data_IF_135601388364
#
_entry.id   IF_135601388364
#
_cell.length_a   1.000
_cell.length_b   1.000
_cell.length_c   1.000
_cell.angle_alpha   90.00
_cell.angle_beta   90.00
_cell.angle_gamma   90.00
#
_symmetry.space_group_name_H-M   'P 1'
#
loop_
_entity.id
_entity.type
_entity.pdbx_description
1 polymer ?
#
# COMPACT_ATOMS: atom_id res chain seq x y z
N UNK A 1 -17.02 -1.67 -22.84
CA UNK A 1 -18.43 -1.80 -21.13
C UNK A 1 -17.69 -1.99 -20.01
N UNK A 2 -17.70 -1.42 -19.03
CA UNK A 2 -17.52 -1.32 -17.77
C UNK A 2 -18.24 -2.85 -17.33
N UNK A 3 -17.43 -3.66 -16.41
CA UNK A 3 -18.22 -4.86 -15.93
C UNK A 3 -19.29 -4.65 -14.72
N UNK A 4 -20.26 -5.05 -14.46
CA UNK A 4 -21.58 -5.12 -13.15
C UNK A 4 -20.70 -6.20 -12.46
N UNK A 5 -21.37 -5.56 -11.45
CA UNK A 5 -21.16 -6.43 -9.63
C UNK A 5 -21.10 -7.80 -9.76
N UNK A 6 -22.55 -8.31 -10.39
CA UNK A 6 -23.20 -9.31 -10.87
C UNK A 6 -22.16 -10.54 -11.29
N UNK A 7 -21.97 -9.56 -12.49
CA UNK A 7 -21.40 -10.07 -13.50
C UNK A 7 -20.15 -10.83 -13.13
N UNK A 8 -19.19 -9.95 -12.57
CA UNK A 8 -17.68 -10.16 -11.68
C UNK A 8 -18.24 -11.47 -10.87
N UNK A 9 -19.08 -11.44 -9.98
CA UNK A 9 -19.15 -12.88 -8.83
C UNK A 9 -19.43 -13.90 -9.44
N UNK A 10 -20.19 -13.61 -10.75
CA UNK A 10 -20.90 -15.24 -11.27
C UNK A 10 -19.58 -15.75 -11.83
N UNK A 11 -18.21 -14.86 -12.71
CA UNK A 11 -17.18 -15.56 -12.94
C UNK A 11 -15.58 -15.57 -12.60
N UNK A 12 -16.43 -14.85 -11.55
CA UNK A 12 -14.75 -14.75 -10.45
C UNK A 12 -14.97 -15.09 -9.19
N UNK A 13 -14.15 -15.24 -8.21
CA UNK A 13 -14.22 -15.68 -6.99
C UNK A 13 -12.97 -14.42 -6.60
N UNK A 14 -13.03 -14.19 -5.12
CA UNK A 14 -11.95 -13.21 -4.24
C UNK A 14 -11.88 -13.72 -3.28
N UNK A 15 -10.77 -14.34 -2.73
CA UNK A 15 -10.60 -14.35 -1.66
C UNK A 15 -10.44 -13.16 -0.62
N UNK A 16 -10.94 -13.11 0.15
CA UNK A 16 -11.04 -11.68 1.08
C UNK A 16 -9.59 -11.90 2.30
N UNK A 17 -9.20 -12.78 2.58
CA UNK A 17 -8.26 -13.31 3.21
C UNK A 17 -6.36 -12.95 2.67
N UNK A 18 -6.55 -13.83 1.27
CA UNK A 18 -5.37 -13.97 0.38
C UNK A 18 -4.97 -12.47 -0.42
N UNK A 19 -6.38 -11.83 -0.73
CA UNK A 19 -6.08 -11.13 -2.06
C UNK A 19 -5.83 -11.60 -3.31
N UNK A 20 -5.90 -12.61 -3.50
CA UNK A 20 -6.01 -13.58 -4.86
C UNK A 20 -7.49 -13.40 -5.40
N UNK A 21 -8.00 -13.77 -6.81
CA UNK A 21 -8.51 -13.66 -7.85
C UNK A 21 -8.22 -14.94 -8.18
N UNK A 22 -9.38 -15.40 -8.47
CA UNK A 22 -9.59 -16.92 -9.25
C UNK A 22 -11.08 -16.57 -10.49
N UNK A 23 -10.55 -17.33 -11.27
CA UNK A 23 -11.44 -17.09 -12.81
C UNK A 23 -12.55 -18.62 -12.75
N UNK A 24 -13.26 -18.53 -13.10
CA UNK A 24 -14.16 -19.95 -13.08
C UNK A 24 -13.98 -19.92 -15.19
N UNK A 25 -13.68 -21.50 -15.30
CA UNK A 25 -12.93 -21.77 -16.67
C UNK A 25 -13.64 -23.10 -17.04
N UNK A 26 -13.68 -23.41 -18.18
CA UNK A 26 -14.58 -24.55 -18.79
C UNK A 26 -15.89 -24.65 -19.41
N UNK A 27 -16.39 -25.46 -19.25
CA UNK A 27 -17.78 -25.60 -20.02
C UNK A 27 -18.67 -26.84 -19.16
N UNK A 28 -20.15 -26.65 -19.40
CA UNK A 28 -21.08 -27.50 -19.10
C UNK A 28 -20.34 -29.34 -19.35
N UNK A 29 -20.07 -29.53 -20.59
CA UNK A 29 -19.33 -30.64 -20.89
C UNK A 29 -18.42 -30.93 -20.53
N UNK A 30 -17.35 -30.24 -20.42
CA UNK A 30 -15.99 -30.15 -19.77
C UNK A 30 -15.86 -30.06 -18.13
N UNK A 31 -16.54 -29.95 -17.62
CA UNK A 31 -16.80 -29.68 -15.70
C UNK A 31 -15.83 -28.14 -16.08
N UNK A 32 -16.74 -27.71 -14.95
CA UNK A 32 -15.89 -26.36 -14.59
C UNK A 32 -14.90 -25.91 -13.34
N UNK A 33 -13.65 -25.34 -13.69
CA UNK A 33 -13.06 -25.17 -12.78
C UNK A 33 -12.55 -23.87 -12.37
N UNK A 34 -12.13 -23.68 -10.79
CA UNK A 34 -11.35 -22.20 -10.60
C UNK A 34 -10.08 -22.14 -10.79
N UNK A 35 -9.70 -21.16 -11.63
CA UNK A 35 -8.51 -20.84 -11.84
C UNK A 35 -7.33 -19.18 -11.37
N UNK A 36 -6.55 -19.53 -10.40
CA UNK A 36 -6.02 -18.48 -9.93
C UNK A 36 -5.51 -17.41 -11.40
N UNK A 37 -6.10 -15.76 -10.82
CA UNK A 37 -5.92 -15.19 -11.80
C UNK A 37 -5.10 -13.84 -11.53
N UNK A 38 -4.37 -13.05 -12.47
CA UNK A 38 -3.63 -12.22 -11.57
C UNK A 38 -2.37 -11.87 -11.81
N UNK A 39 -1.36 -10.74 -12.75
CA UNK A 39 -0.27 -10.96 -13.15
C UNK A 39 0.63 -9.25 -12.53
N UNK A 40 1.63 -9.26 -12.24
CA UNK A 40 2.40 -7.84 -11.70
C UNK A 40 2.26 -7.21 -13.25
N UNK A 41 2.26 -5.69 -13.32
CA UNK A 41 2.40 -5.18 -14.34
C UNK A 41 3.57 -4.26 -14.20
N UNK A 42 4.71 -4.25 -15.21
CA UNK A 42 5.65 -3.20 -14.99
C UNK A 42 6.64 -3.42 -14.09
N UNK A 43 7.28 -2.40 -13.58
CA UNK A 43 8.16 -1.87 -12.45
C UNK A 43 7.25 -1.09 -11.45
N UNK A 44 5.93 -0.72 -11.55
CA UNK A 44 5.09 0.07 -10.84
C UNK A 44 4.80 -1.19 -9.09
N UNK A 45 4.84 -2.85 -9.74
CA UNK A 45 4.98 -3.37 -8.67
C UNK A 45 3.14 -4.26 -8.66
N UNK A 46 2.12 -3.42 -8.87
CA UNK A 46 0.84 -3.22 -9.28
C UNK A 46 0.51 -4.54 -9.83
N UNK A 47 -0.49 -5.56 -9.18
CA UNK A 47 -1.31 -6.56 -9.45
C UNK A 47 -2.53 -6.19 -10.47
N UNK A 48 -2.46 -7.18 -12.01
CA UNK A 48 -3.75 -6.91 -12.29
C UNK A 48 -4.62 -8.30 -12.84
N UNK A 49 -5.54 -8.00 -12.73
CA UNK A 49 -6.45 -8.91 -13.54
C UNK A 49 -7.35 -8.55 -14.74
N UNK A 50 -7.58 -9.13 -15.48
CA UNK A 50 -8.35 -9.41 -16.95
C UNK A 50 -9.23 -9.74 -16.53
N UNK A 51 -10.48 -8.71 -16.95
CA UNK A 51 -11.75 -9.17 -16.63
C UNK A 51 -12.81 -8.16 -18.16
N UNK A 52 -13.35 -9.95 -18.69
CA UNK A 52 -13.82 -9.22 -20.09
C UNK A 52 -12.84 -8.42 -20.89
N UNK A 53 -11.56 -8.74 -21.45
CA UNK A 53 -10.69 -8.03 -22.26
C UNK A 53 -10.22 -6.97 -21.86
N UNK A 54 -10.71 -6.64 -20.66
CA UNK A 54 -10.10 -4.85 -19.89
C UNK A 54 -8.80 -5.16 -18.52
N UNK A 55 -8.01 -4.86 -18.27
CA UNK A 55 -7.21 -5.09 -17.57
C UNK A 55 -7.89 -4.04 -16.18
N UNK A 56 -7.80 -4.56 -15.20
CA UNK A 56 -8.07 -3.93 -13.38
C UNK A 56 -7.05 -4.04 -13.01
N UNK A 57 -6.77 -3.17 -11.95
CA UNK A 57 -5.77 -2.97 -10.89
C UNK A 57 -6.62 -3.88 -9.93
N UNK A 58 -5.41 -5.21 -9.05
CA UNK A 58 -6.41 -6.28 -8.43
C UNK A 58 -6.62 -5.54 -6.88
N UNK A 59 -6.16 -4.66 -6.68
CA UNK A 59 -6.51 -3.89 -5.01
C UNK A 59 -7.87 -3.11 -5.34
N UNK A 60 -8.05 -2.28 -6.70
CA UNK A 60 -9.52 -1.85 -6.87
C UNK A 60 -10.51 -2.66 -7.12
N UNK A 61 -10.47 -3.78 -7.77
CA UNK A 61 -11.24 -4.67 -7.88
C UNK A 61 -11.57 -5.54 -7.29
N UNK A 62 -10.97 -6.26 -6.01
CA UNK A 62 -11.12 -6.19 -4.45
C UNK A 62 -11.92 -5.56 -3.70
N UNK A 63 -11.80 -4.32 -4.06
CA UNK A 63 -12.68 -3.50 -3.24
C UNK A 63 -14.25 -3.26 -3.89
N UNK A 64 -14.12 -3.09 -5.44
CA UNK A 64 -15.37 -2.90 -6.29
C UNK A 64 -16.11 -4.95 -6.18
N UNK A 65 -15.03 -5.85 -5.64
CA UNK A 65 -16.11 -7.22 -5.40
C UNK A 65 -16.66 -7.11 -4.11
N UNK A 66 -16.09 -6.65 -3.11
CA UNK A 66 -16.49 -6.54 -1.76
C UNK A 66 -17.50 -5.73 -1.41
N UNK A 67 -17.78 -4.42 -2.09
CA UNK A 67 -18.57 -3.15 -1.86
C UNK A 67 -19.24 -3.17 -2.87
N UNK A 68 -19.33 -3.04 -4.06
CA UNK A 68 -20.04 -3.24 -4.96
C UNK A 68 -20.17 -1.95 -5.43
N UNK A 69 -19.45 -1.01 -5.44
CA UNK A 69 -18.91 0.02 -6.19
C UNK A 69 -17.78 0.35 -5.83
N UNK A 70 -17.39 1.45 -6.94
CA UNK A 70 -15.68 1.44 -6.96
C UNK A 70 -15.34 2.31 -6.23
N UNK A 71 -14.33 2.61 -5.66
CA UNK A 71 -13.92 3.15 -4.49
C UNK A 71 -13.56 4.70 -5.21
N UNK A 72 -14.15 5.80 -4.72
CA UNK A 72 -14.40 7.16 -4.98
C UNK A 72 -13.01 7.99 -4.41
N UNK A 73 -11.74 7.23 -4.29
CA UNK A 73 -10.39 7.12 -3.94
C UNK A 73 -9.58 6.75 -4.34
N UNK A 74 -7.88 6.88 -3.60
CA UNK A 74 -7.08 5.81 -3.96
C UNK A 74 -7.37 4.61 -2.99
N UNK A 75 -7.01 3.98 -3.15
CA UNK A 75 -6.94 2.76 -2.69
C UNK A 75 -5.28 1.97 -1.85
N UNK A 76 -5.07 2.43 -0.76
CA UNK A 76 -3.88 2.48 -0.04
C UNK A 76 -3.64 1.08 0.40
N UNK A 77 -2.36 0.56 0.48
CA UNK A 77 -1.78 -0.92 0.94
C UNK A 77 -1.17 -0.66 2.53
N UNK A 78 -2.38 -0.88 3.57
CA UNK A 78 -1.48 -0.90 5.06
C UNK A 78 -0.32 -0.74 5.35
N UNK A 79 -0.05 -1.92 4.80
CA UNK A 79 1.65 -2.80 4.88
C UNK A 79 2.81 -2.09 3.89
N UNK A 80 2.13 -1.54 2.89
CA UNK A 80 2.66 -0.74 1.64
C UNK A 80 3.36 -2.08 0.54
N UNK A 81 3.29 -3.36 0.85
CA UNK A 81 2.89 -4.04 0.14
C UNK A 81 1.78 -3.92 -1.44
N UNK A 82 1.97 -3.71 -2.68
CA UNK A 82 1.46 -3.85 -3.72
C UNK A 82 0.63 -5.09 -3.82
N UNK A 83 1.41 -6.34 -3.78
CA UNK A 83 0.72 -7.51 -3.86
C UNK A 83 -0.22 -8.15 -2.96
N UNK A 84 0.06 -7.76 -1.98
CA UNK A 84 -1.10 -8.11 -0.40
C UNK A 84 -2.44 -6.85 -0.83
N UNK A 85 -2.79 -7.96 -1.57
CA UNK A 85 -4.82 -7.45 -1.71
C UNK A 85 -5.17 -7.70 -0.82
N UNK A 86 -5.24 -8.63 0.26
CA UNK A 86 -6.28 -8.51 1.22
C UNK A 86 -7.31 -7.69 1.47
N UNK A 87 -8.57 -7.35 1.73
CA UNK A 87 -9.37 -6.60 2.01
C UNK A 87 -9.32 -5.94 3.05
N UNK A 88 -8.31 -6.88 3.99
CA UNK A 88 -8.33 -6.43 5.52
C UNK A 88 -6.99 -5.15 5.32
N UNK A 89 -6.58 -5.16 4.34
CA UNK A 89 -5.11 -4.57 4.21
C UNK A 89 -5.44 -3.32 2.97
N UNK A 90 -6.15 -3.63 2.76
CA UNK A 90 -6.65 -2.32 1.73
C UNK A 90 -7.55 -0.97 2.26
N UNK A 91 -7.19 0.02 2.18
CA UNK A 91 -8.33 0.92 2.79
C UNK A 91 -8.25 2.59 1.84
N UNK A 92 -9.32 3.04 2.20
CA UNK A 92 -9.15 4.46 0.97
C UNK A 92 -8.47 5.52 1.48
N UNK A 93 -8.01 6.03 0.47
CA UNK A 93 -7.00 6.91 0.82
C UNK A 93 -6.80 8.51 -0.10
N UNK A 94 -6.93 9.57 -0.02
CA UNK A 94 -6.39 10.91 -0.82
C UNK A 94 -4.69 10.38 -0.90
N UNK A 95 -4.28 11.22 -2.04
CA UNK A 95 -3.08 11.29 -2.69
C UNK A 95 -1.89 12.04 -1.89
N UNK A 96 -2.17 12.60 -0.65
CA UNK A 96 -1.45 13.21 0.47
C UNK A 96 -0.95 11.62 1.42
N UNK A 97 -2.21 10.91 2.22
CA UNK A 97 -2.24 9.75 2.40
C UNK A 97 -1.52 8.69 2.19
N UNK A 98 -1.60 8.62 0.76
CA UNK A 98 -1.00 7.31 0.34
C UNK A 98 0.39 7.74 -0.37
N UNK A 99 0.83 8.93 -0.09
CA UNK A 99 2.31 9.50 -0.28
C UNK A 99 2.99 9.41 1.04
N UNK A 100 2.18 9.84 2.39
CA UNK A 100 2.88 9.71 3.27
C UNK A 100 3.21 7.89 3.94
N UNK A 101 2.19 7.10 3.23
CA UNK A 101 2.53 5.68 3.14
C UNK A 101 4.01 4.99 2.40
N UNK A 102 4.59 5.97 1.75
CA UNK A 102 5.56 5.46 0.42
C UNK A 102 6.91 4.91 1.35
N UNK A 103 7.36 4.63 0.96
CA UNK A 103 9.07 3.69 1.07
C UNK A 103 9.92 5.11 0.95
N UNK A 104 10.86 4.80 1.48
CA UNK A 104 11.97 5.88 1.34
C UNK A 104 12.33 5.80 -0.02
N UNK A 105 12.45 6.85 -0.51
CA UNK A 105 13.56 6.85 -2.10
C UNK A 105 14.47 6.38 -1.90
N UNK A 106 14.95 5.57 -2.86
CA UNK A 106 16.44 5.16 -3.46
C UNK A 106 17.05 5.87 -3.43
N UNK A 107 17.41 7.19 -3.82
CA UNK A 107 18.14 8.28 -3.56
C UNK A 107 18.93 8.90 -2.21
N UNK A 108 17.68 8.60 -1.14
CA UNK A 108 18.06 9.01 -0.16
C UNK A 108 18.93 8.64 0.57
N UNK A 109 20.03 9.72 0.80
CA UNK A 109 21.60 9.12 1.29
C UNK A 109 21.72 8.82 2.84
N UNK A 110 20.25 9.70 3.56
CA UNK A 110 20.58 9.18 5.11
C UNK A 110 20.33 7.93 5.33
N UNK A 111 19.42 7.15 4.75
CA UNK A 111 18.52 6.28 4.85
C UNK A 111 17.23 6.16 5.89
N UNK A 112 17.36 6.95 6.47
CA UNK A 112 16.04 7.56 7.19
C UNK A 112 14.79 8.54 6.45
N UNK A 113 14.00 8.09 6.49
CA UNK A 113 12.88 9.04 5.57
C UNK A 113 12.47 10.20 6.95
N UNK A 114 12.85 11.12 5.65
CA UNK A 114 12.42 12.47 6.17
C UNK A 114 13.82 13.07 6.87
N UNK A 115 14.80 12.49 7.05
CA UNK A 115 15.89 12.79 7.46
C UNK A 115 16.76 13.27 6.26
N UNK A 116 17.78 14.37 6.45
CA UNK A 116 18.80 14.69 5.59
C UNK A 116 20.40 15.25 6.69
N UNK A 117 21.29 15.28 5.96
CA UNK A 117 22.45 16.52 6.76
C UNK A 117 22.87 17.17 5.29
N UNK A 118 22.79 18.53 6.07
CA UNK A 118 23.69 19.91 5.51
C UNK A 118 23.90 20.47 6.49
N UNK A 119 25.55 21.05 6.33
CA UNK A 119 25.71 22.06 6.58
C UNK A 119 26.16 21.82 7.75
N UNK A 120 26.36 20.70 7.97
CA UNK A 120 26.90 20.35 9.66
C UNK A 120 26.14 19.96 10.49
N UNK A 121 24.75 19.80 9.90
CA UNK A 121 24.06 19.03 11.04
C UNK A 121 23.04 18.32 10.32
N UNK A 122 22.27 17.71 11.05
CA UNK A 122 21.09 16.81 10.54
C UNK A 122 20.05 17.42 10.94
N UNK A 123 19.24 17.58 9.66
CA UNK A 123 17.58 17.80 9.68
C UNK A 123 16.55 17.09 9.82
N UNK A 124 15.16 16.61 10.34
CA UNK A 124 14.32 15.88 10.37
C UNK A 124 13.34 17.07 10.09
N UNK A 125 12.81 16.48 8.78
CA UNK A 125 11.36 17.09 8.74
C UNK A 125 10.35 15.78 8.20
N UNK A 126 9.20 16.55 8.47
CA UNK A 126 7.80 15.58 8.41
C UNK A 126 6.62 17.07 7.48
N UNK A 127 6.36 16.77 6.78
CA UNK A 127 5.37 17.41 5.71
C UNK A 127 4.25 16.85 5.56
N UNK A 128 2.94 17.89 5.84
CA UNK A 128 1.67 17.44 5.50
C UNK A 128 0.92 18.35 4.47
N UNK A 129 0.27 18.04 3.51
CA UNK A 129 -0.01 18.68 2.77
C UNK A 129 0.96 19.64 1.79
N UNK A 130 2.32 19.23 2.10
CA UNK A 130 3.12 19.62 1.04
C UNK A 130 3.72 20.90 2.14
N UNK A 131 3.37 20.86 3.36
CA UNK A 131 3.69 22.09 4.19
C UNK A 131 3.96 21.47 5.40
N UNK A 132 5.59 21.94 5.77
CA UNK A 132 6.33 21.23 6.78
C UNK A 132 5.29 21.23 8.00
N UNK A 133 5.04 20.64 8.82
CA UNK A 133 4.67 20.53 9.99
C UNK A 133 5.40 20.41 11.32
N UNK A 134 7.02 19.50 11.48
CA UNK A 134 7.99 19.68 11.99
C UNK A 134 9.28 19.32 11.10
N UNK A 135 10.09 20.59 11.21
CA UNK A 135 11.32 20.52 11.31
C UNK A 135 12.66 20.98 12.23
N UNK A 136 13.46 20.30 12.57
CA UNK A 136 14.48 20.44 13.21
C UNK A 136 15.71 19.73 12.49
N UNK A 137 16.82 20.54 13.54
CA UNK A 137 18.14 20.43 13.00
C UNK A 137 18.91 19.69 14.68
N UNK A 138 19.73 18.72 14.41
CA UNK A 138 20.11 18.03 15.80
C UNK A 138 21.98 17.66 15.22
N UNK A 139 22.35 17.40 16.45
CA UNK A 139 23.80 17.13 16.33
C UNK A 139 24.38 15.68 15.43
N UNK A 140 23.35 14.75 16.06
CA UNK A 140 23.69 13.77 16.04
C UNK A 140 22.38 13.01 14.24
N UNK A 141 22.38 11.64 13.48
CA UNK A 141 21.22 11.26 12.75
C UNK A 141 20.63 10.32 13.96
N UNK A 142 21.03 9.91 14.88
CA UNK A 142 20.08 8.81 15.80
C UNK A 142 18.72 10.25 16.31
N UNK A 143 19.43 11.40 16.78
CA UNK A 143 18.27 12.23 17.16
C UNK A 143 17.53 12.64 16.29
N UNK A 144 17.94 12.87 15.25
CA UNK A 144 17.08 13.51 13.92
C UNK A 144 15.99 12.45 13.58
N UNK A 145 16.53 11.01 13.71
CA UNK A 145 15.92 9.90 12.94
C UNK A 145 14.68 9.78 14.40
N UNK A 146 14.99 9.86 15.68
CA UNK A 146 13.46 9.45 16.70
C UNK A 146 13.07 10.87 16.51
N UNK A 147 13.31 11.58 16.56
CA UNK A 147 12.40 13.18 16.36
C UNK A 147 11.77 13.24 15.17
N UNK A 148 11.84 12.43 13.62
CA UNK A 148 10.98 12.22 12.67
C UNK A 148 10.20 11.23 12.96
N UNK A 149 10.80 10.16 13.56
CA UNK A 149 9.69 8.98 13.66
C UNK A 149 8.50 9.56 14.62
N UNK A 150 8.81 10.20 15.78
CA UNK A 150 7.82 10.32 16.55
C UNK A 150 6.70 12.05 15.73
N UNK A 151 7.48 12.62 15.17
CA UNK A 151 6.10 13.76 14.44
C UNK A 151 5.64 13.13 13.55
N UNK A 152 6.50 11.82 12.80
CA UNK A 152 5.92 11.36 11.72
C UNK A 152 4.50 11.10 12.15
N UNK A 153 4.46 10.23 13.06
CA UNK A 153 3.60 9.26 13.87
C UNK A 153 2.20 10.25 14.14
N UNK A 154 2.44 11.20 14.86
CA UNK A 154 1.79 12.46 15.29
C UNK A 154 0.87 12.79 13.87
N UNK A 155 2.00 13.37 12.87
CA UNK A 155 1.42 14.16 12.18
C UNK A 155 0.04 13.33 11.00
N UNK A 156 1.15 12.02 10.72
CA UNK A 156 0.78 10.72 9.65
C UNK A 156 -0.91 9.96 9.93
N UNK A 157 -0.95 9.78 11.71
CA UNK A 157 -1.56 8.66 11.73
C UNK A 157 -1.49 7.58 11.56
N UNK A 158 -2.41 6.62 11.26
CA UNK A 158 -2.49 5.73 10.33
C UNK A 158 -1.91 5.13 9.47
N UNK A 159 -1.58 6.56 8.97
CA UNK A 159 -0.44 6.50 7.13
C UNK A 159 1.09 6.49 7.70
N UNK A 160 1.09 6.85 8.67
CA UNK A 160 2.94 6.54 9.51
C UNK A 160 3.71 5.47 8.57
N UNK A 161 4.72 5.97 7.83
CA UNK A 161 5.25 4.41 7.47
C UNK A 161 6.44 5.22 7.54
N UNK A 162 7.63 4.62 7.85
CA UNK A 162 9.20 5.04 8.19
C UNK A 162 10.10 4.97 7.38
N UNK A 163 9.70 4.41 6.43
CA UNK A 163 10.40 4.32 5.05
C UNK A 163 10.38 2.78 4.33
N UNK A 164 10.39 1.90 5.20
CA UNK A 164 10.49 0.27 4.86
C UNK A 164 8.71 -0.44 4.61
N UNK A 165 8.71 -1.13 3.66
CA UNK A 165 7.45 -2.26 3.45
C UNK A 165 8.00 -3.35 3.63
N UNK A 166 7.20 -4.25 4.14
CA UNK A 166 7.93 -5.91 4.58
C UNK A 166 7.78 -5.71 6.12
N UNK A 167 7.41 -7.23 6.56
CA UNK A 167 7.84 -7.12 7.90
C UNK A 167 9.14 -7.45 7.40
N UNK A 168 10.04 -6.76 8.18
CA UNK A 168 11.11 -7.05 9.01
C UNK A 168 10.32 -7.44 10.43
N UNK A 169 10.88 -9.26 10.54
CA UNK A 169 10.46 -9.31 12.06
C UNK A 169 11.08 -9.21 13.25
N UNK A 170 11.95 -8.45 13.16
CA UNK A 170 12.76 -7.03 13.72
C UNK A 170 11.72 -6.08 14.31
N UNK A 171 10.68 -5.38 13.55
CA UNK A 171 9.64 -4.35 14.44
C UNK A 171 8.42 -4.80 14.98
N UNK A 172 8.25 -6.18 14.58
CA UNK A 172 7.20 -6.65 15.50
C UNK A 172 7.85 -7.43 16.97
N UNK A 173 9.09 -7.69 17.19
CA UNK A 173 9.48 -8.16 18.12
C UNK A 173 10.22 -6.66 19.35
N UNK A 174 9.91 -5.35 18.72
CA UNK A 174 9.80 -4.21 19.64
C UNK A 174 8.86 -3.13 19.41
N UNK A 175 7.70 -3.92 19.07
CA UNK A 175 6.60 -3.14 19.54
C UNK A 175 5.59 -4.07 20.55
N UNK A 176 6.10 -5.15 20.56
CA UNK A 176 5.37 -6.28 21.96
C UNK A 176 6.42 -6.59 22.97
N UNK A 177 7.03 -5.48 23.27
CA UNK A 177 7.72 -4.99 24.35
C UNK A 177 7.38 -4.27 25.38
N UNK A 178 5.87 -3.43 25.79
CA UNK A 178 5.33 -2.71 26.87
C UNK A 178 4.86 -3.47 27.50
#
# INVERSE_FOLDING_TARGET
>A
MTITHEKLKERYHYSRMAGVFEKRVGSKRKGYKWVLVGYVVDDSGYQVVSVGGKRYLAHRLAWFYVHGEWPAGLIDHKDGDRLNNAISNLRIATSAQNAHNSQTPASNKSGVKGVSFSGGSWTAQVAVNRKPVFMKRFKTKEEAEKAVRIARIEAHGEFANHGVHGYIAEEACNLMIK
#
